data_IF_883074068758
#
_entry.id   IF_883074068758
#
_cell.length_a   1.000
_cell.length_b   1.000
_cell.length_c   1.000
_cell.angle_alpha   90.00
_cell.angle_beta   90.00
_cell.angle_gamma   90.00
#
_symmetry.space_group_name_H-M   'P 1'
#
loop_
_entity.id
_entity.type
_entity.pdbx_description
1 polymer ?
#
# COMPACT_ATOMS: atom_id res chain seq x y z
N UNK A 1 -45.19 3.25 45.00
CA UNK A 1 -45.86 3.65 43.25
C UNK A 1 -45.11 4.59 42.25
N UNK A 2 -43.77 4.36 42.61
CA UNK A 2 -43.04 2.74 42.00
C UNK A 2 -43.58 2.80 40.58
N UNK A 3 -43.00 2.96 39.52
CA UNK A 3 -41.86 1.67 38.73
C UNK A 3 -41.69 2.21 37.32
N UNK A 4 -40.73 2.25 37.02
CA UNK A 4 -39.98 2.01 35.79
C UNK A 4 -39.72 3.02 34.67
N UNK A 5 -38.49 4.40 34.46
CA UNK A 5 -37.85 4.00 33.49
C UNK A 5 -36.27 3.26 33.71
N UNK A 6 -36.22 2.34 32.81
CA UNK A 6 -34.53 1.54 32.83
C UNK A 6 -33.96 2.34 32.63
N UNK A 7 -32.44 1.79 33.26
CA UNK A 7 -31.32 2.16 33.36
C UNK A 7 -30.61 1.53 31.63
N UNK A 8 -30.58 2.24 30.99
CA UNK A 8 -29.50 2.38 29.53
C UNK A 8 -28.33 3.12 29.89
N UNK A 9 -27.43 1.76 30.64
CA UNK A 9 -25.82 1.76 31.03
C UNK A 9 -25.23 2.22 29.31
N UNK A 10 -25.06 3.65 29.09
CA UNK A 10 -24.58 3.46 28.05
C UNK A 10 -22.89 3.63 28.63
N UNK A 11 -21.75 2.26 28.39
CA UNK A 11 -20.76 2.34 28.13
C UNK A 11 -19.68 2.82 27.33
N UNK A 12 -19.41 4.50 27.83
CA UNK A 12 -19.10 5.63 27.86
C UNK A 12 -17.19 5.44 27.77
N UNK A 13 -17.02 4.69 26.29
CA UNK A 13 -15.58 4.78 25.96
C UNK A 13 -14.52 5.68 26.50
N UNK A 14 -14.21 5.72 27.24
CA UNK A 14 -14.02 7.24 27.69
C UNK A 14 -12.54 7.40 27.65
N UNK A 15 -11.38 6.83 27.08
CA UNK A 15 -9.75 6.79 26.54
C UNK A 15 -10.01 6.48 25.06
N UNK A 16 -9.41 7.12 24.80
CA UNK A 16 -8.60 7.07 23.10
C UNK A 16 -7.72 5.79 22.85
N UNK A 17 -7.61 5.18 23.87
CA UNK A 17 -6.42 4.09 23.53
C UNK A 17 -7.40 2.81 24.11
N UNK A 18 -9.10 2.92 24.48
CA UNK A 18 -10.21 2.00 24.44
C UNK A 18 -10.34 2.11 22.68
N UNK A 19 -9.81 2.64 21.54
CA UNK A 19 -10.37 2.77 20.38
C UNK A 19 -9.27 2.09 19.38
N UNK A 20 -7.65 2.23 19.83
CA UNK A 20 -6.58 1.62 18.92
C UNK A 20 -5.98 1.09 19.77
N UNK A 21 -5.91 -0.24 19.78
CA UNK A 21 -4.43 -0.29 20.13
C UNK A 21 -3.09 -0.01 19.18
N UNK A 22 -1.84 0.30 19.33
CA UNK A 22 -0.61 0.67 18.63
C UNK A 22 0.06 0.03 19.63
N UNK A 23 0.66 -0.38 18.68
CA UNK A 23 1.69 -1.31 18.55
C UNK A 23 3.21 -0.91 18.21
N UNK A 24 4.09 -0.66 19.50
CA UNK A 24 5.42 0.34 18.80
C UNK A 24 6.56 -0.84 18.70
N UNK A 25 6.86 -0.79 17.58
CA UNK A 25 8.09 -1.64 17.21
C UNK A 25 9.72 -0.94 17.59
N UNK A 26 10.47 -1.49 18.56
CA UNK A 26 11.69 -1.24 19.40
C UNK A 26 12.85 -1.67 19.20
N UNK A 27 13.86 -1.59 19.37
CA UNK A 27 15.02 -1.79 19.04
C UNK A 27 15.22 -3.12 20.43
N UNK A 28 14.14 -3.14 21.17
CA UNK A 28 14.36 -4.52 22.20
C UNK A 28 13.31 -5.31 22.35
N UNK A 29 12.10 -5.19 21.18
CA UNK A 29 11.47 -6.29 21.10
C UNK A 29 11.20 -6.57 19.61
N UNK A 30 11.90 -6.16 18.71
CA UNK A 30 12.28 -5.78 17.19
C UNK A 30 13.21 -6.23 16.65
N UNK A 31 13.49 -7.74 15.85
CA UNK A 31 15.03 -7.43 15.08
C UNK A 31 14.49 -7.68 13.31
N UNK A 32 15.44 -6.74 13.17
CA UNK A 32 14.77 -6.77 11.35
C UNK A 32 16.03 -7.38 11.09
N UNK A 33 16.09 -7.86 9.58
CA UNK A 33 17.13 -8.79 8.88
C UNK A 33 16.55 -8.77 7.52
N UNK A 34 17.32 -9.15 6.59
CA UNK A 34 17.25 -9.19 4.89
C UNK A 34 17.64 -10.63 4.85
N UNK A 35 16.28 -11.41 4.45
CA UNK A 35 16.51 -12.71 4.04
C UNK A 35 17.49 -13.26 2.96
N UNK A 36 17.58 -14.17 2.07
CA UNK A 36 18.57 -14.21 1.03
C UNK A 36 18.13 -13.97 -0.29
N UNK A 37 16.72 -14.18 -0.50
CA UNK A 37 15.80 -13.31 -1.45
C UNK A 37 16.03 -12.37 -1.56
N UNK A 38 16.75 -11.10 -0.51
CA UNK A 38 16.78 -9.57 -0.46
C UNK A 38 15.42 -8.87 -0.01
N UNK A 39 14.66 -9.85 0.60
CA UNK A 39 13.62 -9.22 1.51
C UNK A 39 13.94 -8.70 3.30
N UNK A 40 13.34 -8.04 3.62
CA UNK A 40 12.67 -7.48 4.98
C UNK A 40 12.35 -8.42 5.53
N UNK A 41 12.79 -8.83 6.51
CA UNK A 41 12.28 -9.43 7.41
C UNK A 41 11.96 -9.14 8.80
N UNK A 42 11.07 -9.65 9.55
CA UNK A 42 11.04 -9.38 11.14
C UNK A 42 10.64 -10.07 12.03
N UNK A 43 11.30 -10.20 12.95
CA UNK A 43 10.93 -11.20 14.21
C UNK A 43 10.69 -10.68 15.62
N UNK A 44 9.62 -10.55 16.24
CA UNK A 44 9.18 -9.74 17.10
C UNK A 44 9.34 -10.15 18.53
N UNK A 45 8.92 -9.81 19.52
CA UNK A 45 8.81 -10.26 21.21
C UNK A 45 6.95 -10.03 21.07
N UNK A 46 6.59 -8.79 20.47
CA UNK A 46 5.54 -8.65 20.54
C UNK A 46 4.10 -9.87 19.04
N UNK A 47 3.57 -10.08 20.04
CA UNK A 47 2.38 -11.29 19.16
C UNK A 47 1.27 -10.23 18.81
N UNK A 48 1.13 -9.37 17.63
CA UNK A 48 -0.15 -9.09 17.29
C UNK A 48 -0.97 -10.04 16.26
N UNK A 49 -2.05 -10.23 16.85
CA UNK A 49 -2.94 -10.87 16.41
C UNK A 49 -3.77 -10.19 15.15
N UNK A 50 -4.17 -10.78 13.86
CA UNK A 50 -4.48 -9.83 12.67
C UNK A 50 -6.19 -9.17 12.83
N UNK A 51 -7.00 -10.51 13.99
CA UNK A 51 -8.14 -10.03 14.33
C UNK A 51 -8.77 -8.56 14.97
N UNK A 52 -7.77 -8.54 15.71
CA UNK A 52 -8.19 -7.01 17.04
C UNK A 52 -8.25 -5.64 15.87
N UNK A 53 -8.46 -5.48 14.76
CA UNK A 53 -8.03 -3.95 14.53
C UNK A 53 -9.67 -4.07 14.20
N UNK A 54 -10.64 -4.50 13.51
CA UNK A 54 -11.71 -4.60 13.23
C UNK A 54 -12.68 -5.74 13.89
N UNK A 55 -13.21 -5.18 15.01
CA UNK A 55 -14.24 -5.81 15.44
C UNK A 55 -15.26 -5.86 14.67
N UNK A 56 -15.59 -6.84 14.09
CA UNK A 56 -17.00 -6.53 13.05
C UNK A 56 -18.23 -6.75 14.53
N UNK A 57 -18.33 -5.43 14.43
CA UNK A 57 -19.73 -5.07 15.14
C UNK A 57 -21.42 -6.34 14.55
N UNK A 58 -21.50 -6.83 16.03
CA UNK A 58 -22.55 -7.12 15.65
C UNK A 58 -24.13 -7.01 14.55
N UNK A 59 -23.58 -6.79 13.40
CA UNK A 59 -24.50 -6.65 12.60
C UNK A 59 -25.51 -7.79 12.48
N UNK A 60 -26.76 -7.26 13.19
CA UNK A 60 -28.57 -7.59 13.26
C UNK A 60 -28.77 -8.73 11.69
N UNK A 61 -29.21 -9.61 11.97
CA UNK A 61 -29.13 -10.65 10.65
C UNK A 61 -30.38 -9.94 10.68
N UNK A 62 -31.07 -8.85 10.11
CA UNK A 62 -32.33 -8.82 9.83
C UNK A 62 -32.94 -9.50 8.68
N UNK A 63 -33.90 -10.20 8.65
CA UNK A 63 -34.30 -11.53 7.41
C UNK A 63 -35.41 -10.38 6.98
N UNK A 64 -35.10 -10.23 5.72
CA UNK A 64 -35.81 -10.08 4.63
C UNK A 64 -36.02 -10.21 3.25
N UNK A 65 -36.65 -11.43 2.98
CA UNK A 65 -36.38 -12.30 1.91
C UNK A 65 -37.46 -11.59 1.12
N UNK A 66 -37.32 -11.40 -0.03
CA UNK A 66 -38.15 -10.66 -1.09
C UNK A 66 -39.79 -11.60 -1.29
N UNK A 67 -41.19 -11.27 -1.56
CA UNK A 67 -42.11 -12.03 -1.98
C UNK A 67 -42.19 -12.78 -3.19
N UNK A 68 -42.62 -13.61 -3.47
CA UNK A 68 -42.26 -14.20 -5.20
C UNK A 68 -43.33 -13.62 -5.54
N UNK A 69 -43.21 -12.91 -6.67
CA UNK A 69 -44.41 -12.90 -7.25
C UNK A 69 -44.29 -13.18 -9.10
N UNK A 70 -44.55 -13.50 -9.82
CA UNK A 70 -44.11 -13.88 -11.23
C UNK A 70 -45.02 -13.63 -12.54
N UNK A 71 -44.38 -12.97 -13.18
CA UNK A 71 -45.17 -12.69 -14.66
C UNK A 71 -43.95 -13.04 -15.83
N UNK A 72 -44.91 -13.39 -16.86
CA UNK A 72 -44.74 -13.87 -18.16
C UNK A 72 -43.37 -13.60 -19.29
N UNK A 73 -42.70 -14.09 -19.79
CA UNK A 73 -41.66 -14.20 -20.52
C UNK A 73 -41.97 -12.83 -21.98
N UNK A 74 -40.70 -12.62 -22.92
CA UNK A 74 -40.08 -12.00 -23.39
C UNK A 74 -38.58 -12.30 -23.96
N UNK A 75 -37.98 -12.74 -24.75
CA UNK A 75 -36.45 -12.95 -24.92
C UNK A 75 -35.90 -11.89 -25.26
N UNK A 76 -34.94 -11.63 -24.49
CA UNK A 76 -33.52 -10.63 -24.34
C UNK A 76 -32.21 -11.67 -24.68
N UNK A 77 -31.65 -11.08 -24.85
CA UNK A 77 -30.06 -11.72 -25.28
C UNK A 77 -29.75 -12.10 -24.23
N UNK A 78 -28.67 -12.85 -23.77
CA UNK A 78 -27.96 -13.46 -22.35
C UNK A 78 -27.07 -12.63 -21.87
N UNK A 79 -27.36 -11.83 -20.56
CA UNK A 79 -26.87 -11.39 -20.03
C UNK A 79 -25.03 -11.44 -19.80
N UNK A 80 -24.00 -10.81 -20.07
CA UNK A 80 -22.94 -11.18 -19.90
C UNK A 80 -22.64 -10.94 -18.59
N UNK A 81 -22.75 -11.54 -17.65
CA UNK A 81 -22.52 -11.44 -16.17
C UNK A 81 -21.05 -11.92 -16.08
N UNK A 82 -20.17 -10.77 -16.24
CA UNK A 82 -18.64 -10.67 -15.59
C UNK A 82 -19.08 -10.83 -13.76
N UNK A 83 -19.25 -12.24 -13.64
CA UNK A 83 -18.58 -12.54 -12.22
C UNK A 83 -17.77 -11.82 -11.86
N UNK A 84 -17.67 -10.54 -10.46
CA UNK A 84 -16.73 -10.16 -10.43
C UNK A 84 -16.21 -10.93 -9.36
N UNK A 85 -15.25 -11.46 -9.64
CA UNK A 85 -14.40 -12.47 -8.47
C UNK A 85 -14.05 -11.84 -7.42
N UNK A 86 -14.98 -11.44 -6.60
CA UNK A 86 -14.36 -11.12 -5.95
C UNK A 86 -12.59 -11.12 -5.27
N UNK A 87 -12.25 -10.41 -5.12
CA UNK A 87 -10.86 -10.52 -4.25
C UNK A 87 -10.94 -11.38 -2.87
N UNK A 88 -11.16 -12.61 -2.71
CA UNK A 88 -11.15 -13.72 -1.88
C UNK A 88 -10.13 -12.95 -0.62
N UNK A 89 -10.28 -13.06 0.22
CA UNK A 89 -9.64 -12.42 1.66
C UNK A 89 -8.79 -13.64 1.11
N UNK A 90 -7.30 -13.66 1.39
CA UNK A 90 -6.03 -14.21 1.40
C UNK A 90 -6.17 -15.16 2.63
N UNK A 91 -5.99 -16.40 2.53
CA UNK A 91 -5.71 -16.90 3.85
C UNK A 91 -4.97 -16.34 4.96
N UNK A 92 -5.44 -16.12 6.31
CA UNK A 92 -4.09 -15.62 7.09
C UNK A 92 -2.68 -16.58 6.61
N UNK A 93 -1.62 -15.61 6.86
CA UNK A 93 -0.29 -16.29 7.05
C UNK A 93 -0.52 -17.17 7.97
N UNK A 94 0.46 -18.55 7.75
CA UNK A 94 0.60 -19.34 8.65
C UNK A 94 1.37 -18.56 10.09
N UNK A 95 0.77 -18.68 10.84
CA UNK A 95 1.55 -18.34 12.20
C UNK A 95 2.81 -19.30 12.82
N UNK A 96 3.49 -18.53 12.62
CA UNK A 96 5.25 -19.25 12.92
C UNK A 96 6.28 -18.35 14.41
N UNK A 97 6.52 -19.09 14.93
CA UNK A 97 7.29 -18.85 16.02
C UNK A 97 8.70 -19.56 16.07
N UNK A 98 9.83 -18.62 16.49
CA UNK A 98 11.19 -19.00 16.97
C UNK A 98 11.00 -20.06 17.88
N UNK A 99 12.14 -20.78 18.19
CA UNK A 99 12.50 -21.87 19.36
C UNK A 99 12.35 -20.74 20.84
N UNK A 100 12.81 -19.63 20.92
CA UNK A 100 12.47 -18.70 22.04
C UNK A 100 11.34 -17.70 22.48
N UNK A 101 10.36 -18.37 21.21
CA UNK A 101 8.62 -17.66 21.52
C UNK A 101 8.45 -16.47 21.16
N UNK A 102 9.54 -16.05 20.59
CA UNK A 102 9.53 -14.75 19.47
C UNK A 102 8.40 -15.39 18.19
N UNK A 103 7.51 -14.25 17.87
CA UNK A 103 7.18 -14.25 16.62
C UNK A 103 7.36 -14.20 15.22
N UNK A 104 7.45 -15.51 14.64
CA UNK A 104 8.22 -14.72 13.34
C UNK A 104 7.38 -14.09 12.22
N UNK A 105 7.04 -12.96 11.51
CA UNK A 105 6.24 -12.29 10.90
C UNK A 105 6.95 -12.29 9.39
N UNK A 106 8.02 -13.49 8.91
CA UNK A 106 8.39 -13.36 7.87
C UNK A 106 9.04 -12.19 7.27
N UNK A 107 8.47 -12.04 6.11
CA UNK A 107 8.89 -10.89 4.60
C UNK A 107 7.58 -9.40 5.74
N UNK A 108 8.28 -8.53 5.59
CA UNK A 108 7.25 -6.87 5.89
C UNK A 108 7.76 -6.45 5.08
N UNK A 109 6.86 -5.75 4.93
CA UNK A 109 6.39 -4.33 4.28
C UNK A 109 6.87 -2.69 5.35
N UNK A 110 7.70 -1.81 4.54
CA UNK A 110 7.60 -0.57 5.11
C UNK A 110 6.73 0.82 4.53
N UNK A 111 6.21 1.53 5.03
CA UNK A 111 5.62 2.35 4.80
C UNK A 111 5.38 3.81 5.42
N UNK A 112 6.19 4.97 5.46
CA UNK A 112 6.14 6.35 5.86
C UNK A 112 4.88 7.09 5.99
N UNK A 113 3.94 7.19 6.86
CA UNK A 113 3.09 7.86 7.47
C UNK A 113 3.20 9.08 6.84
N UNK A 114 4.66 10.18 7.14
CA UNK A 114 5.24 10.99 6.53
C UNK A 114 6.29 11.21 5.70
N UNK A 115 5.97 10.75 4.28
CA UNK A 115 7.52 10.57 3.66
C UNK A 115 8.01 11.78 3.25
N UNK A 116 7.37 13.02 3.37
CA UNK A 116 8.16 14.58 3.07
C UNK A 116 8.55 15.19 4.02
N UNK A 117 7.79 15.33 5.17
CA UNK A 117 8.03 16.11 6.20
C UNK A 117 8.76 15.19 7.82
N UNK A 118 8.67 13.88 7.73
CA UNK A 118 9.46 13.16 8.48
C UNK A 118 9.18 11.76 8.09
N UNK A 119 10.38 11.63 7.21
CA UNK A 119 10.84 10.40 6.34
C UNK A 119 11.45 9.53 7.15
N UNK A 120 12.01 9.55 8.48
CA UNK A 120 12.05 8.69 9.25
C UNK A 120 11.59 8.26 10.43
N UNK A 121 10.12 8.84 10.52
CA UNK A 121 9.58 8.57 11.73
C UNK A 121 8.05 8.38 11.38
N UNK A 122 7.49 7.34 12.46
CA UNK A 122 6.48 7.00 12.13
C UNK A 122 6.40 6.19 10.89
N UNK A 123 6.94 4.97 11.01
CA UNK A 123 7.04 4.06 9.99
C UNK A 123 6.20 3.03 10.14
N UNK A 124 5.23 2.55 9.48
CA UNK A 124 4.04 1.52 9.65
C UNK A 124 5.18 0.38 9.11
N UNK A 125 4.71 -0.70 9.68
CA UNK A 125 5.03 -2.41 9.29
C UNK A 125 4.24 -3.22 9.35
N UNK A 126 3.96 -3.75 7.95
CA UNK A 126 2.70 -4.50 7.57
C UNK A 126 3.42 -6.08 7.16
N UNK A 127 2.43 -6.80 7.22
CA UNK A 127 2.52 -7.68 6.73
C UNK A 127 2.76 -8.19 4.63
N UNK A 128 2.25 -8.80 3.80
CA UNK A 128 2.37 -9.00 2.67
C UNK A 128 0.79 -8.36 1.99
N UNK A 129 -0.31 -8.92 3.44
CA UNK A 129 -1.47 -9.00 2.95
C UNK A 129 -1.80 -7.73 3.41
N UNK A 130 -1.62 -6.35 3.81
CA UNK A 130 -1.41 -5.32 4.54
C UNK A 130 -1.76 -5.42 5.83
N UNK A 131 -1.76 -6.60 6.64
CA UNK A 131 -1.81 -6.52 7.85
C UNK A 131 -0.86 -5.31 8.43
N UNK A 132 -1.56 -4.63 9.29
CA UNK A 132 -0.35 -3.45 9.64
C UNK A 132 0.04 -4.48 11.54
N UNK A 133 1.48 -4.52 11.71
CA UNK A 133 2.02 -5.30 12.69
C UNK A 133 2.53 -4.24 13.59
N UNK A 134 2.47 -2.97 13.22
CA UNK A 134 3.42 -2.06 14.41
C UNK A 134 4.06 -0.82 13.88
N UNK A 135 3.82 0.12 14.62
CA UNK A 135 4.98 1.42 14.21
C UNK A 135 6.44 1.58 14.49
N UNK A 136 6.99 1.85 13.97
CA UNK A 136 8.48 2.49 14.37
C UNK A 136 8.47 3.78 14.75
N UNK A 137 8.49 4.45 15.80
CA UNK A 137 8.68 5.95 16.00
C UNK A 137 9.70 6.56 15.18
N UNK A 138 10.90 6.26 15.75
CA UNK A 138 12.26 7.05 14.47
C UNK A 138 12.84 5.46 14.50
N UNK A 139 13.18 5.14 13.11
CA UNK A 139 14.03 4.20 12.47
C UNK A 139 15.67 4.44 13.39
N UNK A 140 15.86 5.63 13.86
CA UNK A 140 17.32 6.22 14.30
C UNK A 140 17.20 5.54 15.80
N UNK A 141 16.21 5.24 16.30
CA UNK A 141 16.35 4.53 17.40
C UNK A 141 17.00 3.03 17.35
N UNK A 142 17.02 2.40 16.41
CA UNK A 142 18.00 1.20 15.73
C UNK A 142 19.02 1.30 15.80
N UNK A 143 19.74 0.28 15.61
CA UNK A 143 21.69 0.06 15.81
C UNK A 143 21.80 0.82 14.19
N UNK A 144 23.14 1.08 14.31
CA UNK A 144 23.10 1.43 12.86
C UNK A 144 23.24 0.28 11.50
N UNK A 145 23.41 -0.73 11.63
CA UNK A 145 22.94 -1.74 10.84
C UNK A 145 21.83 -2.15 10.84
N UNK A 146 21.04 -1.80 11.27
CA UNK A 146 19.14 -1.93 10.85
C UNK A 146 19.04 -0.68 10.99
N UNK A 147 19.12 0.19 10.95
CA UNK A 147 18.61 1.50 10.26
C UNK A 147 19.47 1.58 8.70
N UNK A 148 20.33 0.89 8.28
CA UNK A 148 20.80 0.49 6.90
C UNK A 148 20.05 -0.01 6.30
N UNK A 149 19.67 -1.24 7.10
CA UNK A 149 18.89 -2.18 6.17
C UNK A 149 17.07 -1.90 6.09
N UNK A 150 16.86 -0.68 6.81
CA UNK A 150 15.26 -0.09 7.01
C UNK A 150 15.56 0.87 5.74
N UNK A 151 16.86 1.63 5.76
CA UNK A 151 16.15 2.74 4.46
C UNK A 151 16.93 2.27 3.36
N UNK A 152 17.48 0.93 3.20
CA UNK A 152 17.68 0.63 2.08
C UNK A 152 16.11 -0.34 1.62
N UNK A 153 15.25 -0.83 2.37
CA UNK A 153 13.88 -1.35 1.81
C UNK A 153 13.03 0.00 1.66
N UNK A 154 12.90 0.89 2.79
CA UNK A 154 12.54 2.42 2.37
C UNK A 154 12.80 2.89 1.24
N UNK A 155 14.14 3.02 0.60
CA UNK A 155 14.62 3.91 -0.43
C UNK A 155 13.74 3.28 -1.51
N UNK A 156 14.25 1.95 -1.86
CA UNK A 156 13.87 0.97 -2.43
C UNK A 156 11.91 0.70 -3.46
N UNK A 157 11.48 1.22 -2.30
CA UNK A 157 10.30 1.35 -2.15
C UNK A 157 9.67 2.76 -2.68
N UNK A 158 10.46 3.58 -1.98
CA UNK A 158 10.23 4.69 -2.24
C UNK A 158 10.72 5.67 -3.77
N UNK A 159 11.84 4.93 -3.87
CA UNK A 159 12.72 5.41 -5.33
C UNK A 159 11.28 5.65 -6.48
N UNK A 160 11.77 6.82 -7.42
CA UNK A 160 11.39 7.49 -8.34
C UNK A 160 12.24 7.59 -8.81
N UNK A 161 13.27 7.22 -9.91
CA UNK A 161 14.34 7.49 -10.87
C UNK A 161 13.82 8.42 -11.46
N UNK A 162 15.04 9.61 -11.75
CA UNK A 162 14.91 10.82 -12.56
C UNK A 162 15.03 10.61 -13.75
N UNK A 163 14.15 10.43 -14.85
CA UNK A 163 14.37 10.71 -16.38
C UNK A 163 15.24 12.15 -16.68
N UNK A 164 16.39 12.16 -17.31
CA UNK A 164 17.29 12.82 -17.60
C UNK A 164 17.09 12.81 -19.26
N UNK A 165 16.65 12.15 -19.60
CA UNK A 165 16.48 11.88 -21.08
C UNK A 165 15.22 10.85 -21.37
N UNK A 166 14.71 11.17 -23.26
CA UNK A 166 13.77 10.49 -23.98
C UNK A 166 13.90 9.69 -25.25
N UNK A 167 14.89 8.52 -25.07
CA UNK A 167 15.32 8.19 -25.86
C UNK A 167 14.36 7.45 -27.40
N UNK A 168 13.48 7.15 -26.32
CA UNK A 168 11.99 6.30 -27.59
C UNK A 168 10.27 6.26 -26.63
N UNK A 169 9.62 6.92 -27.18
CA UNK A 169 8.37 7.07 -26.56
C UNK A 169 7.67 6.25 -28.06
N UNK A 170 7.17 4.86 -27.84
CA UNK A 170 6.52 4.51 -28.97
C UNK A 170 4.64 3.85 -28.68
N UNK A 171 3.52 4.91 -29.06
CA UNK A 171 2.53 4.32 -28.83
C UNK A 171 2.00 3.02 -29.56
N UNK A 172 1.49 1.84 -28.88
CA UNK A 172 0.92 0.74 -29.74
C UNK A 172 -0.62 0.67 -28.53
N UNK A 173 -1.78 0.62 -29.42
CA UNK A 173 -2.94 -0.01 -28.67
C UNK A 173 -3.66 0.71 -27.41
N UNK A 174 -3.26 1.96 -27.26
CA UNK A 174 -3.30 2.63 -25.78
C UNK A 174 -2.21 2.36 -25.27
N UNK A 175 -1.29 1.92 -25.12
CA UNK A 175 0.28 1.59 -24.61
C UNK A 175 1.04 2.35 -25.17
N UNK A 176 2.20 3.11 -23.98
CA UNK A 176 3.54 3.57 -24.80
C UNK A 176 4.40 3.37 -24.01
N UNK A 177 5.29 2.50 -25.25
CA UNK A 177 6.65 1.96 -24.59
C UNK A 177 7.88 3.11 -24.72
N UNK A 178 7.87 3.34 -23.12
CA UNK A 178 8.98 3.93 -23.06
C UNK A 178 10.98 3.32 -22.97
N UNK A 179 11.39 4.06 -23.72
CA UNK A 179 13.16 4.23 -22.88
C UNK A 179 13.46 5.26 -22.48
N UNK A 180 14.48 4.93 -21.50
CA UNK A 180 14.56 6.65 -21.09
C UNK A 180 16.07 6.27 -20.69
N UNK A 181 16.74 7.67 -20.20
CA UNK A 181 17.78 7.39 -19.21
C UNK A 181 17.34 8.05 -18.41
N UNK A 182 18.25 7.48 -16.93
CA UNK A 182 18.13 7.89 -15.62
C UNK A 182 18.77 7.76 -15.09
N UNK A 183 18.85 8.89 -13.69
CA UNK A 183 19.94 9.27 -12.64
C UNK A 183 20.30 7.55 -12.40
N UNK A 184 19.77 6.22 -12.26
CA UNK A 184 20.47 5.13 -12.62
C UNK A 184 21.01 4.22 -13.29
N UNK A 185 20.68 5.00 -14.55
CA UNK A 185 20.98 4.30 -15.63
C UNK A 185 20.33 4.62 -16.99
N UNK A 186 20.03 3.40 -17.87
CA UNK A 186 19.04 2.98 -18.85
C UNK A 186 17.95 2.03 -18.10
N UNK A 187 16.86 2.79 -18.29
CA UNK A 187 15.53 1.84 -18.00
C UNK A 187 13.92 2.21 -19.50
N UNK A 188 13.62 0.88 -19.76
CA UNK A 188 12.32 0.42 -20.59
C UNK A 188 11.72 0.32 -19.76
N UNK A 189 10.25 0.89 -19.85
CA UNK A 189 8.92 0.50 -19.34
C UNK A 189 7.38 1.17 -20.11
N UNK A 190 6.69 0.53 -19.81
CA UNK A 190 5.45 0.39 -20.31
C UNK A 190 4.54 1.74 -19.46
N UNK A 191 3.90 2.83 -20.08
CA UNK A 191 2.81 3.23 -19.21
C UNK A 191 1.43 2.90 -20.19
N UNK A 192 0.22 2.55 -19.20
CA UNK A 192 -1.05 2.32 -20.09
C UNK A 192 -1.70 3.60 -19.98
N UNK A 193 -2.41 4.06 -21.05
CA UNK A 193 -3.39 5.11 -20.79
C UNK A 193 -2.44 6.59 -20.60
N UNK A 194 -2.06 7.68 -21.36
CA UNK A 194 -0.64 8.02 -21.23
C UNK A 194 -1.15 9.12 -20.33
N UNK A 195 -3.19 9.56 -21.18
CA UNK A 195 -2.97 10.44 -20.28
C UNK A 195 -4.11 10.30 -18.83
N UNK A 196 -3.80 9.54 -18.59
CA UNK A 196 -4.16 9.41 -17.14
C UNK A 196 -3.45 9.09 -16.01
N UNK A 197 -1.75 8.41 -16.84
CA UNK A 197 -0.94 7.73 -16.05
C UNK A 197 0.90 9.27 -15.84
N UNK A 198 0.32 10.03 -16.85
CA UNK A 198 1.27 10.73 -16.49
C UNK A 198 0.45 11.93 -16.42
N UNK A 199 1.24 12.71 -14.53
CA UNK A 199 0.66 13.33 -13.90
C UNK A 199 1.31 14.54 -13.66
N UNK A 200 1.07 15.72 -14.09
CA UNK A 200 1.40 17.11 -13.67
C UNK A 200 1.48 17.47 -12.49
N UNK A 201 3.01 18.11 -11.83
CA UNK A 201 2.58 18.20 -10.39
C UNK A 201 2.95 19.43 -10.15
N UNK A 202 3.78 20.52 -11.61
CA UNK A 202 3.73 21.81 -11.47
C UNK A 202 3.58 22.20 -13.26
N UNK A 203 4.42 23.03 -12.99
CA UNK A 203 4.30 23.92 -14.72
C UNK A 203 5.35 22.91 -15.61
N UNK A 204 6.55 22.63 -14.58
CA UNK A 204 7.32 21.89 -15.40
C UNK A 204 7.80 20.52 -14.78
N UNK A 205 7.04 20.21 -13.40
CA UNK A 205 7.36 18.91 -12.66
C UNK A 205 6.54 17.74 -13.51
N UNK A 206 6.76 16.54 -13.99
CA UNK A 206 5.94 15.30 -14.29
C UNK A 206 6.15 14.32 -13.82
N UNK A 207 5.17 13.42 -13.64
CA UNK A 207 5.67 12.00 -13.10
C UNK A 207 4.72 10.77 -13.87
N UNK A 208 5.55 9.79 -14.54
CA UNK A 208 5.00 8.74 -15.11
C UNK A 208 5.07 7.72 -14.53
N UNK A 209 3.70 7.15 -14.18
CA UNK A 209 3.40 5.59 -13.80
C UNK A 209 3.35 4.45 -15.02
N UNK A 210 4.11 3.47 -14.87
CA UNK A 210 4.00 2.64 -15.52
C UNK A 210 2.93 1.65 -15.00
N UNK A 211 2.26 0.15 -16.07
CA UNK A 211 1.79 -0.80 -15.54
C UNK A 211 1.83 -1.57 -14.55
N UNK A 212 3.19 -1.50 -13.68
CA UNK A 212 3.35 -2.28 -12.83
C UNK A 212 3.19 -1.08 -11.29
N UNK A 213 3.16 -0.02 -11.66
CA UNK A 213 3.09 1.05 -10.56
C UNK A 213 4.27 1.85 -10.13
N UNK A 214 5.25 1.27 -10.99
CA UNK A 214 6.56 2.13 -10.60
C UNK A 214 6.54 3.46 -11.40
N UNK A 215 7.30 4.33 -10.43
CA UNK A 215 7.18 5.78 -10.80
C UNK A 215 8.18 6.27 -11.24
N UNK A 216 8.11 7.37 -12.54
CA UNK A 216 9.48 8.10 -13.04
C UNK A 216 9.00 9.46 -12.69
N UNK A 217 10.27 10.40 -12.95
CA UNK A 217 9.91 11.46 -12.88
C UNK A 217 10.62 12.41 -13.65
N UNK A 218 10.60 13.39 -14.17
CA UNK A 218 10.84 14.68 -14.49
C UNK A 218 10.90 16.05 -14.28
N UNK A 219 12.11 16.12 -13.83
CA UNK A 219 12.29 17.67 -12.80
C UNK A 219 11.35 18.76 -13.23
N UNK A 220 12.26 18.38 -14.63
CA UNK A 220 11.86 20.29 -15.37
C UNK A 220 11.90 19.45 -16.43
N UNK A 221 10.61 19.59 -17.42
CA UNK A 221 10.65 19.13 -19.21
C UNK A 221 11.07 20.33 -19.64
N UNK A 222 10.83 21.65 -19.51
CA UNK A 222 11.91 22.33 -19.90
C UNK A 222 13.42 22.32 -19.94
N UNK A 223 13.88 21.44 -19.24
CA UNK A 223 15.49 20.80 -19.25
C UNK A 223 15.87 20.48 -19.98
N UNK A 224 14.52 19.35 -20.58
CA UNK A 224 14.40 18.42 -21.37
C UNK A 224 15.07 18.71 -22.84
N UNK A 225 16.21 17.87 -23.58
CA UNK A 225 16.48 18.46 -24.90
C UNK A 225 14.84 17.87 -25.62
N UNK A 226 14.86 19.10 -27.04
CA UNK A 226 13.69 19.38 -27.99
C UNK A 226 13.30 18.09 -28.34
N UNK A 227 13.94 16.94 -28.46
CA UNK A 227 13.61 15.62 -29.40
C UNK A 227 12.81 14.56 -27.92
N UNK A 228 13.42 15.16 -26.60
CA UNK A 228 13.10 14.33 -25.65
C UNK A 228 11.70 14.82 -25.44
N UNK A 229 11.27 16.29 -25.19
CA UNK A 229 9.73 17.14 -25.01
C UNK A 229 9.46 16.90 -25.83
N UNK A 230 9.27 16.68 -27.11
CA UNK A 230 8.37 16.33 -28.12
C UNK A 230 7.24 14.85 -28.28
N UNK A 231 8.36 13.85 -27.17
CA UNK A 231 7.23 12.82 -27.26
C UNK A 231 6.70 12.45 -25.90
N UNK A 232 6.42 13.67 -25.34
CA UNK A 232 5.58 13.71 -24.06
C UNK A 232 5.12 14.97 -24.30
N UNK A 233 5.02 15.66 -25.06
CA UNK A 233 4.67 16.99 -25.75
C UNK A 233 2.97 16.85 -25.74
N UNK A 234 2.68 15.66 -26.20
CA UNK A 234 1.17 15.16 -26.49
C UNK A 234 0.33 14.83 -25.34
N UNK A 235 1.19 14.16 -24.33
CA UNK A 235 0.70 13.55 -22.79
C UNK A 235 0.27 14.80 -21.97
N UNK A 236 1.10 15.77 -22.16
CA UNK A 236 1.03 16.44 -20.60
C UNK A 236 0.37 17.66 -20.99
#
# INVERSE_FOLDING_TARGET
MDEQIKNQTVDAKTSFTDIADIVYLTPKDSTFSMSEGGFLTLISEKDVKPEKLFDEGEGDKGQSAPPKGGFGGHGGPPPMGGGHRGHGRKAPCEVKYTDDGKRDYGRVILHRAFPFDRPNEIISVQQEDGFEIGIIRNINDFDEKTVEILNKSLDNKYYIPEITKIMSAKDRFGFVYFKCETDSGVCDFVVRNPFGSIIRLSETRIILIDIDGNRYSVKDTSALDRKSFRKIELYI
#
